data_IF_603952623379
#
_entry.id   IF_603952623379
#
_cell.length_a   1.000
_cell.length_b   1.000
_cell.length_c   1.000
_cell.angle_alpha   90.00
_cell.angle_beta   90.00
_cell.angle_gamma   90.00
#
_symmetry.space_group_name_H-M   'P 1'
#
loop_
_entity.id
_entity.type
_entity.pdbx_description
1 polymer ?
#
# COMPACT_ATOMS: atom_id res chain seq x y z
N UNK A 1 5.41 -3.16 -7.51
CA UNK A 1 5.81 -2.47 -8.67
C UNK A 1 5.18 -1.36 -8.19
N UNK A 2 4.29 -0.43 -7.99
CA UNK A 2 4.05 0.86 -8.14
C UNK A 2 4.62 1.44 -6.63
N UNK A 3 5.00 0.92 -5.68
CA UNK A 3 5.63 1.52 -4.65
C UNK A 3 6.77 1.31 -4.78
N UNK A 4 7.44 0.28 -5.00
CA UNK A 4 9.36 0.45 -5.91
C UNK A 4 9.77 1.67 -6.62
N UNK A 5 8.69 2.04 -7.69
CA UNK A 5 8.68 2.71 -8.62
C UNK A 5 8.68 4.67 -7.83
N UNK A 6 7.89 4.53 -7.28
CA UNK A 6 7.26 5.28 -6.34
C UNK A 6 8.61 6.00 -4.99
N UNK A 7 9.11 5.10 -4.48
CA UNK A 7 9.85 5.19 -3.48
C UNK A 7 11.63 5.53 -3.89
N UNK A 8 11.54 5.01 -5.27
CA UNK A 8 12.87 4.93 -5.73
C UNK A 8 13.28 6.23 -6.73
N UNK A 9 11.75 7.01 -7.64
CA UNK A 9 11.61 7.99 -7.99
C UNK A 9 12.07 9.34 -7.32
N UNK A 10 11.53 9.13 -6.12
CA UNK A 10 11.51 10.58 -5.22
C UNK A 10 13.96 10.27 -4.84
N UNK A 11 14.25 11.48 -5.35
CA UNK A 11 15.72 12.05 -5.19
C UNK A 11 16.61 11.53 -3.53
N UNK A 12 15.84 12.36 -2.76
CA UNK A 12 16.03 11.57 -1.34
C UNK A 12 14.73 11.03 -0.82
N UNK A 13 14.87 9.90 -0.05
CA UNK A 13 16.33 10.02 0.78
C UNK A 13 17.24 9.09 0.73
N UNK A 14 18.37 9.03 1.31
CA UNK A 14 19.49 7.90 1.21
C UNK A 14 19.05 6.53 0.62
N UNK A 15 19.48 5.81 0.05
CA UNK A 15 19.45 4.60 -0.62
C UNK A 15 18.81 3.17 0.39
N UNK A 16 19.56 3.37 1.69
CA UNK A 16 19.70 2.60 2.63
C UNK A 16 17.88 2.73 3.16
N UNK A 17 17.74 4.27 3.30
CA UNK A 17 16.77 4.71 3.73
C UNK A 17 15.53 4.56 2.96
N UNK A 18 15.59 4.32 1.37
CA UNK A 18 14.90 4.05 0.30
C UNK A 18 14.01 2.51 0.68
N UNK A 19 15.43 1.35 0.95
CA UNK A 19 14.83 0.08 0.75
C UNK A 19 14.41 -0.17 2.28
N UNK A 20 14.54 0.37 3.25
CA UNK A 20 13.64 0.25 4.51
C UNK A 20 12.09 0.65 4.62
N UNK A 21 11.81 2.07 3.85
CA UNK A 21 10.55 2.36 3.09
C UNK A 21 9.83 1.59 2.33
N UNK A 22 10.72 0.62 0.93
CA UNK A 22 10.35 -0.60 0.33
C UNK A 22 9.61 -1.90 1.00
N UNK A 23 10.88 -2.07 1.92
CA UNK A 23 10.63 -3.40 2.59
C UNK A 23 9.49 -3.04 3.67
N UNK A 24 9.54 -2.26 4.23
CA UNK A 24 8.32 -1.93 5.20
C UNK A 24 7.15 -1.84 4.81
N UNK A 25 7.21 -1.56 3.46
CA UNK A 25 5.87 -1.04 2.78
C UNK A 25 5.03 -2.26 1.81
N UNK A 26 6.02 -3.12 1.70
CA UNK A 26 5.92 -4.32 1.12
C UNK A 26 5.29 -5.52 1.95
N UNK A 27 6.08 -5.74 3.60
CA UNK A 27 5.66 -6.62 3.93
C UNK A 27 4.37 -6.35 4.71
N UNK A 28 4.28 -4.88 5.07
CA UNK A 28 3.29 -4.25 5.53
C UNK A 28 1.69 -4.66 4.46
N UNK A 29 2.17 -4.68 3.19
CA UNK A 29 1.12 -4.55 2.34
C UNK A 29 0.75 -6.28 2.26
N UNK A 30 2.09 -6.92 2.15
CA UNK A 30 1.45 -8.29 1.97
C UNK A 30 0.48 -8.81 3.11
N UNK A 31 0.41 -8.57 4.25
CA UNK A 31 -0.26 -9.39 5.62
C UNK A 31 -1.53 -8.44 5.49
N UNK A 32 -1.64 -7.16 4.70
CA UNK A 32 -3.17 -6.72 4.41
C UNK A 32 -3.84 -7.17 3.07
N UNK A 33 -3.21 -7.52 2.37
CA UNK A 33 -3.29 -8.14 1.26
C UNK A 33 -3.99 -9.80 1.39
N UNK A 34 -3.02 -10.58 2.19
CA UNK A 34 -3.49 -11.33 2.84
C UNK A 34 -5.21 -11.59 3.54
N UNK A 35 -5.38 -10.45 4.12
CA UNK A 35 -6.80 -10.37 4.93
C UNK A 35 -8.00 -9.82 4.26
N UNK A 36 -7.26 -9.16 3.05
CA UNK A 36 -8.35 -8.50 2.21
C UNK A 36 -8.72 -10.06 1.04
N UNK A 37 -7.72 -10.82 0.80
CA UNK A 37 -8.58 -12.13 0.12
C UNK A 37 -9.16 -12.62 1.07
N UNK A 38 -8.87 -12.83 2.30
CA UNK A 38 -9.61 -13.62 3.24
C UNK A 38 -10.95 -12.74 3.55
N UNK A 39 -11.27 -11.97 3.53
CA UNK A 39 -12.70 -11.21 3.62
C UNK A 39 -13.03 -11.17 2.57
N UNK A 40 -12.61 -11.25 1.13
CA UNK A 40 -13.54 -11.52 0.08
C UNK A 40 -14.15 -13.03 -0.09
N UNK A 41 -13.36 -13.89 0.06
CA UNK A 41 -13.53 -15.08 0.21
C UNK A 41 -14.77 -15.52 1.39
N UNK A 42 -14.55 -14.90 2.48
CA UNK A 42 -15.70 -15.00 3.84
C UNK A 42 -17.08 -14.20 3.50
N UNK A 43 -17.01 -12.79 2.70
CA UNK A 43 -18.00 -12.64 1.72
C UNK A 43 -18.75 -13.44 0.76
N UNK A 44 -18.21 -13.96 -0.04
CA UNK A 44 -18.46 -14.99 -1.60
C UNK A 44 -18.93 -16.37 -0.38
N UNK A 45 -18.58 -17.06 0.66
CA UNK A 45 -19.23 -17.61 1.28
C UNK A 45 -20.42 -17.48 1.84
N UNK A 46 -20.34 -16.21 2.63
CA UNK A 46 -21.49 -15.83 2.96
C UNK A 46 -22.92 -15.48 2.21
N UNK A 47 -22.40 -14.37 1.10
CA UNK A 47 -23.27 -13.90 0.74
C UNK A 47 -23.43 -13.82 -1.17
N UNK A 48 -22.89 -15.24 -1.66
CA UNK A 48 -22.77 -15.55 -2.72
C UNK A 48 -21.70 -14.85 -3.50
N UNK A 49 -21.77 -15.85 -5.29
CA UNK A 49 -20.42 -15.18 -5.62
C UNK A 49 -20.67 -13.84 -6.06
N UNK A 50 -21.40 -13.19 -6.44
CA UNK A 50 -22.21 -11.64 -7.24
C UNK A 50 -21.40 -11.00 -5.63
N UNK A 51 -21.73 -10.92 -4.54
CA UNK A 51 -21.65 -10.59 -3.96
C UNK A 51 -19.52 -10.10 -3.54
N UNK A 52 -18.76 -10.99 -3.55
CA UNK A 52 -17.71 -11.47 -3.69
C UNK A 52 -17.20 -10.61 -5.03
N UNK A 53 -17.92 -10.57 -5.50
CA UNK A 53 -17.01 -9.96 -7.12
C UNK A 53 -17.41 -8.03 -6.77
N UNK A 54 -18.40 -7.86 -6.12
CA UNK A 54 -18.06 -6.55 -5.79
C UNK A 54 -17.73 -6.63 -4.33
N UNK A 55 -17.17 -7.41 -3.67
CA UNK A 55 -16.31 -6.95 -2.41
C UNK A 55 -14.86 -6.65 -2.75
N UNK A 56 -14.90 -7.71 -3.34
CA UNK A 56 -13.47 -7.70 -5.09
C UNK A 56 -12.85 -6.40 -5.06
N UNK A 57 -13.64 -6.24 -6.25
CA UNK A 57 -13.65 -4.84 -6.76
C UNK A 57 -13.65 -3.89 -6.12
N UNK A 58 -14.60 -3.26 -5.19
CA UNK A 58 -14.32 -2.53 -3.68
C UNK A 58 -12.85 -2.39 -3.04
N UNK A 59 -12.56 -3.58 -2.59
CA UNK A 59 -11.18 -3.82 -1.63
C UNK A 59 -10.27 -3.20 -2.42
N UNK A 60 -10.06 -3.40 -4.11
CA UNK A 60 -8.86 -3.60 -4.67
C UNK A 60 -8.76 -1.81 -4.68
N UNK A 61 -9.78 -1.28 -4.66
CA UNK A 61 -9.91 0.70 -4.75
C UNK A 61 -9.40 1.05 -3.18
N UNK A 62 -9.82 0.44 -2.01
CA UNK A 62 -9.48 0.87 -0.32
C UNK A 62 -8.36 -0.02 -0.55
N UNK A 63 -7.85 -0.72 -1.30
CA UNK A 63 -6.25 -1.34 -0.96
C UNK A 63 -5.13 0.00 -1.85
N UNK A 64 -5.64 0.19 -2.98
CA UNK A 64 -5.17 1.46 -4.14
C UNK A 64 -5.04 3.02 -2.83
N UNK A 65 -6.03 3.27 -2.51
CA UNK A 65 -5.94 4.14 -0.95
C UNK A 65 -5.19 4.37 -0.18
N UNK A 66 -5.36 2.94 0.29
CA UNK A 66 -4.70 2.32 1.93
C UNK A 66 -2.58 2.97 1.17
N UNK A 67 -2.69 2.22 -0.15
CA UNK A 67 -1.04 1.78 -0.33
C UNK A 67 -0.62 3.43 -0.52
N UNK A 68 -1.57 4.12 -1.30
CA UNK A 68 -1.22 5.79 -1.16
C UNK A 68 -0.80 6.37 -0.03
N UNK A 69 -1.47 6.20 1.11
CA UNK A 69 -1.50 6.65 2.62
C UNK A 69 -0.13 6.61 3.23
N UNK A 70 0.55 5.22 3.06
CA UNK A 70 1.10 4.56 4.02
C UNK A 70 2.01 5.27 3.12
N UNK A 71 2.64 5.38 2.09
CA UNK A 71 3.53 5.98 1.15
C UNK A 71 3.87 7.18 1.52
N UNK A 72 3.09 8.14 1.80
CA UNK A 72 2.91 9.39 2.12
C UNK A 72 3.43 9.85 3.39
N UNK A 73 2.85 8.93 4.51
CA UNK A 73 2.93 8.98 5.66
C UNK A 73 4.44 8.40 5.84
N UNK A 74 5.14 7.01 5.55
CA UNK A 74 6.43 7.00 5.59
C UNK A 74 6.97 8.13 4.85
N UNK A 75 6.71 8.48 3.64
CA UNK A 75 7.91 9.08 3.10
C UNK A 75 7.82 10.85 3.76
N UNK A 76 6.55 10.92 4.16
CA UNK A 76 6.62 12.42 5.69
C UNK A 76 7.26 12.18 6.14
N UNK A 77 7.13 11.03 7.04
CA UNK A 77 8.32 10.61 8.35
C UNK A 77 9.80 10.55 8.46
N UNK A 78 10.18 9.77 6.99
CA UNK A 78 11.67 9.98 7.11
C UNK A 78 11.93 11.24 6.26
N UNK A 79 11.04 12.38 5.98
CA UNK A 79 11.78 13.37 4.56
C UNK A 79 11.89 14.24 5.56
N UNK A 80 11.28 14.63 6.88
CA UNK A 80 11.12 15.44 8.08
C UNK A 80 10.47 16.69 7.35
N UNK A 81 11.32 17.95 7.76
CA UNK A 81 10.26 19.50 7.30
C UNK A 81 10.78 19.77 5.90
N UNK A 82 11.41 18.70 4.89
CA UNK A 82 11.63 18.89 3.99
C UNK A 82 11.25 17.89 3.08
N UNK A 83 10.02 17.66 3.11
CA UNK A 83 8.62 16.94 2.19
C UNK A 83 8.34 17.86 1.09
N UNK A 84 8.55 19.03 1.22
CA UNK A 84 8.43 20.11 -0.30
C UNK A 84 9.55 19.94 -1.38
N UNK A 85 10.92 19.57 -0.76
CA UNK A 85 11.57 19.36 -1.86
C UNK A 85 11.85 18.13 -1.82
N UNK A 86 11.25 17.16 -2.13
CA UNK A 86 10.91 15.68 -2.89
C UNK A 86 10.18 15.17 -3.57
N UNK A 87 9.29 16.85 -4.26
CA UNK A 87 8.47 16.20 -5.53
C UNK A 87 9.80 16.48 -6.63
#
# INVERSE_FOLDING_TARGET
MVLLAIAFACKKPSLGKKALIAGTGIALLFVINWFRVFAVLWFGKNSGFQAAEIAHAISWFAMTAFILGIWYLLTKRVAGKNFQELI
#
